data_IF_554624643713
#
_entry.id   IF_554624643713
#
_cell.length_a   1.000
_cell.length_b   1.000
_cell.length_c   1.000
_cell.angle_alpha   90.00
_cell.angle_beta   90.00
_cell.angle_gamma   90.00
#
_symmetry.space_group_name_H-M   'P 1'
#
loop_
_entity.id
_entity.type
_entity.pdbx_description
1 polymer ?
#
# COMPACT_ATOMS: atom_id res chain seq x y z
N UNK A 1 17.72 5.58 -56.21
CA UNK A 1 18.27 7.03 -56.74
C UNK A 1 17.38 8.21 -56.47
N UNK A 2 16.37 8.08 -57.31
CA UNK A 2 15.30 9.40 -57.50
C UNK A 2 15.19 9.44 -55.82
N UNK A 3 14.48 8.51 -55.16
CA UNK A 3 14.02 8.52 -54.04
C UNK A 3 15.25 9.20 -53.25
N UNK A 4 16.67 8.76 -53.13
CA UNK A 4 17.66 9.19 -51.74
C UNK A 4 17.77 10.43 -52.43
N UNK A 5 17.93 11.26 -53.73
CA UNK A 5 18.30 12.43 -53.98
C UNK A 5 17.50 12.71 -53.40
N UNK A 6 15.83 13.22 -53.05
CA UNK A 6 14.71 13.67 -52.88
C UNK A 6 14.27 14.47 -51.40
N UNK A 7 15.25 12.64 -50.69
CA UNK A 7 15.02 12.88 -49.18
C UNK A 7 16.36 13.59 -48.78
N UNK A 8 17.15 13.38 -49.09
CA UNK A 8 18.83 14.47 -49.09
C UNK A 8 18.64 15.93 -49.82
N UNK A 9 17.56 16.29 -50.74
CA UNK A 9 17.34 17.41 -50.77
C UNK A 9 16.28 18.55 -50.47
N UNK A 10 15.11 17.59 -50.04
CA UNK A 10 14.03 18.36 -49.20
C UNK A 10 13.71 17.62 -47.21
N UNK A 11 14.46 16.77 -47.61
CA UNK A 11 14.17 16.34 -46.28
C UNK A 11 14.49 16.52 -45.12
N UNK A 12 16.40 16.80 -45.36
CA UNK A 12 17.31 17.37 -44.40
C UNK A 12 18.03 18.55 -44.37
N UNK A 13 17.16 19.48 -43.87
CA UNK A 13 17.90 20.28 -43.31
C UNK A 13 18.55 20.41 -42.33
N UNK A 14 20.14 21.17 -42.55
CA UNK A 14 21.14 21.18 -41.63
C UNK A 14 20.17 21.73 -40.44
N UNK A 15 19.48 22.53 -40.34
CA UNK A 15 18.65 23.02 -39.36
C UNK A 15 17.80 21.21 -38.07
N UNK A 16 17.06 20.54 -39.35
CA UNK A 16 16.44 20.05 -38.61
C UNK A 16 17.49 18.98 -38.39
N UNK A 17 18.34 18.49 -38.57
CA UNK A 17 19.38 17.51 -38.66
C UNK A 17 19.99 17.90 -36.55
N UNK A 18 19.53 19.29 -36.39
CA UNK A 18 20.43 19.78 -34.99
C UNK A 18 19.17 19.76 -34.12
N UNK A 19 18.21 19.59 -34.13
CA UNK A 19 16.66 19.36 -33.74
C UNK A 19 17.12 17.90 -33.28
N UNK A 20 17.37 16.91 -34.61
CA UNK A 20 17.27 15.21 -34.15
C UNK A 20 18.42 15.22 -33.11
N UNK A 21 19.09 15.99 -33.17
CA UNK A 21 20.31 15.50 -32.12
C UNK A 21 19.70 16.28 -31.09
N UNK A 22 18.88 17.10 -30.80
CA UNK A 22 18.63 16.88 -29.24
C UNK A 22 17.98 15.91 -28.67
N UNK A 23 17.37 14.98 -29.09
CA UNK A 23 16.92 14.26 -28.95
C UNK A 23 17.21 12.88 -27.89
N UNK A 24 18.81 13.30 -28.34
CA UNK A 24 20.01 12.76 -27.24
C UNK A 24 19.55 13.11 -25.70
N UNK A 25 19.23 14.00 -25.42
CA UNK A 25 18.63 14.99 -24.47
C UNK A 25 17.89 14.15 -23.55
N UNK A 26 16.84 13.49 -24.13
CA UNK A 26 15.83 12.44 -23.55
C UNK A 26 16.88 11.36 -22.94
N UNK A 27 18.00 11.32 -22.75
CA UNK A 27 18.48 10.28 -22.14
C UNK A 27 18.27 10.85 -20.34
N UNK A 28 18.79 12.24 -20.15
CA UNK A 28 18.53 12.80 -18.95
C UNK A 28 17.05 12.59 -18.16
N UNK A 29 15.71 12.66 -19.09
CA UNK A 29 14.06 12.03 -18.57
C UNK A 29 14.80 10.45 -17.75
N UNK A 30 15.42 9.62 -17.62
CA UNK A 30 15.93 8.17 -17.61
C UNK A 30 16.24 8.82 -15.95
N UNK A 31 16.70 9.78 -15.68
CA UNK A 31 16.97 10.43 -14.35
C UNK A 31 15.68 10.22 -13.85
N UNK A 32 15.07 10.92 -14.44
CA UNK A 32 13.20 11.04 -13.41
C UNK A 32 12.74 9.74 -12.51
N UNK A 33 12.99 8.71 -13.25
CA UNK A 33 12.93 7.43 -13.33
C UNK A 33 13.41 6.96 -11.84
N UNK A 34 14.37 7.56 -11.43
CA UNK A 34 14.95 6.91 -9.91
C UNK A 34 14.49 8.27 -8.74
N UNK A 35 13.91 9.17 -9.44
CA UNK A 35 13.53 10.40 -8.32
C UNK A 35 12.22 10.16 -7.89
N UNK A 36 11.95 9.23 -6.67
CA UNK A 36 10.48 9.46 -6.15
C UNK A 36 9.80 10.94 -6.23
N UNK A 37 10.00 12.02 -5.84
CA UNK A 37 9.57 13.24 -5.17
C UNK A 37 9.55 13.91 -6.88
N UNK A 38 10.51 14.02 -7.58
CA UNK A 38 10.62 14.82 -9.20
C UNK A 38 9.61 14.26 -9.93
N UNK A 39 9.04 12.69 -9.66
CA UNK A 39 8.12 12.15 -10.95
C UNK A 39 6.55 12.52 -10.18
N UNK A 40 6.55 13.01 -8.54
CA UNK A 40 5.36 13.29 -7.84
C UNK A 40 4.65 14.65 -8.35
N UNK A 41 6.17 15.69 -8.69
CA UNK A 41 6.13 17.20 -9.01
C UNK A 41 5.65 16.83 -10.57
N UNK A 42 6.15 16.37 -11.14
CA UNK A 42 5.65 15.69 -12.43
C UNK A 42 4.56 15.69 -13.16
N UNK A 43 4.03 15.07 -11.93
CA UNK A 43 2.69 14.08 -12.65
C UNK A 43 1.14 14.79 -11.85
N UNK A 44 1.65 16.03 -10.91
CA UNK A 44 0.91 16.86 -10.61
C UNK A 44 1.06 18.34 -11.67
N UNK A 45 2.03 18.33 -12.01
CA UNK A 45 2.42 19.21 -13.45
C UNK A 45 0.82 18.57 -14.29
N UNK A 46 1.80 17.54 -14.96
CA UNK A 46 1.04 17.15 -15.91
C UNK A 46 -0.27 17.41 -15.85
N UNK A 47 -1.36 16.67 -14.41
CA UNK A 47 -2.45 16.77 -14.14
C UNK A 47 -3.08 18.22 -14.15
N UNK A 48 -2.52 19.03 -14.08
CA UNK A 48 -2.56 20.82 -14.39
C UNK A 48 -2.46 21.22 -15.66
N UNK A 49 -2.19 20.47 -16.34
CA UNK A 49 -2.04 21.15 -18.13
C UNK A 49 -3.27 21.36 -18.66
N UNK A 50 -4.31 20.53 -18.48
CA UNK A 50 -5.62 20.50 -19.15
C UNK A 50 -6.22 21.70 -19.04
N UNK A 51 -6.26 22.28 -17.38
CA UNK A 51 -6.96 23.51 -16.54
C UNK A 51 -5.58 24.49 -17.08
N UNK A 52 -4.44 24.47 -16.78
CA UNK A 52 -3.44 25.81 -17.61
C UNK A 52 -4.11 25.78 -19.15
N UNK A 53 -4.67 24.91 -20.29
CA UNK A 53 -4.46 24.96 -21.61
C UNK A 53 -5.91 26.19 -21.83
N UNK A 54 -7.12 25.40 -21.26
CA UNK A 54 -8.18 26.39 -21.02
C UNK A 54 -8.01 27.94 -20.69
N UNK A 55 -7.42 28.23 -19.72
CA UNK A 55 -6.57 29.59 -19.21
C UNK A 55 -5.69 30.09 -20.48
N UNK A 56 -5.10 29.47 -20.95
CA UNK A 56 -4.09 29.58 -21.93
C UNK A 56 -4.60 29.94 -23.35
N UNK A 57 -5.43 29.38 -23.48
CA UNK A 57 -6.63 29.79 -24.76
C UNK A 57 -7.32 31.18 -24.98
N UNK A 58 -7.86 31.52 -23.32
CA UNK A 58 -8.22 32.39 -22.67
C UNK A 58 -7.49 34.16 -23.27
N UNK A 59 -5.87 33.74 -22.53
CA UNK A 59 -4.76 34.55 -23.07
C UNK A 59 -4.68 34.34 -24.22
N UNK A 60 -5.00 33.75 -25.22
CA UNK A 60 -4.40 33.66 -26.45
C UNK A 60 -5.08 34.50 -27.35
N UNK A 61 -6.97 33.88 -26.70
CA UNK A 61 -7.66 34.59 -27.37
C UNK A 61 -7.81 36.24 -27.20
N UNK A 62 -7.35 36.99 -25.82
CA UNK A 62 -6.85 38.20 -25.66
C UNK A 62 -6.03 38.67 -26.43
N UNK A 63 -5.15 38.10 -26.27
CA UNK A 63 -3.61 38.62 -27.22
C UNK A 63 -3.95 38.68 -28.91
N UNK A 64 -4.82 37.60 -29.22
CA UNK A 64 -5.65 37.38 -30.52
C UNK A 64 -6.12 39.07 -30.81
N UNK A 65 -7.09 39.22 -30.11
CA UNK A 65 -7.85 40.45 -29.82
C UNK A 65 -7.13 42.03 -29.79
N UNK A 66 -6.21 41.90 -29.30
CA UNK A 66 -5.06 42.98 -28.83
C UNK A 66 -4.06 42.90 -29.91
N UNK A 67 -3.70 41.97 -31.00
CA UNK A 67 -2.69 41.72 -31.90
C UNK A 67 -3.56 42.86 -33.36
N UNK A 68 -4.79 43.06 -33.65
CA UNK A 68 -5.78 42.96 -34.49
C UNK A 68 -6.07 44.16 -34.22
N UNK A 69 -6.23 44.84 -33.19
CA UNK A 69 -5.97 46.16 -32.81
C UNK A 69 -5.24 47.07 -32.86
N UNK A 70 -3.80 46.65 -32.61
CA UNK A 70 -2.60 46.47 -32.64
C UNK A 70 -2.03 47.13 -34.03
N UNK A 71 -2.31 46.15 -35.02
CA UNK A 71 -1.96 46.71 -36.12
C UNK A 71 -2.77 46.97 -36.85
N UNK A 72 -4.01 47.70 -36.57
CA UNK A 72 -4.90 49.02 -37.05
C UNK A 72 -4.66 50.37 -36.89
N UNK A 73 -4.12 50.43 -35.89
CA UNK A 73 -3.86 51.33 -35.00
C UNK A 73 -2.19 51.71 -34.85
N UNK A 74 -1.27 50.66 -34.88
CA UNK A 74 0.20 51.31 -34.67
C UNK A 74 1.43 51.30 -35.81
N UNK A 75 0.44 50.11 -36.68
CA UNK A 75 1.51 49.67 -37.80
C UNK A 75 2.11 50.13 -38.50
N UNK A 76 1.95 51.98 -38.51
CA UNK A 76 2.37 53.16 -38.93
C UNK A 76 3.26 53.70 -38.24
N UNK A 77 3.30 53.55 -37.08
CA UNK A 77 3.98 54.25 -36.11
C UNK A 77 5.32 54.52 -36.26
N UNK A 78 6.47 55.94 -36.49
CA UNK A 78 7.72 55.80 -36.33
C UNK A 78 8.46 54.72 -35.79
N UNK A 79 8.94 53.95 -35.99
CA UNK A 79 10.34 53.00 -35.78
C UNK A 79 11.02 54.25 -34.36
N UNK A 80 10.79 53.59 -33.00
CA UNK A 80 11.90 54.39 -32.36
C UNK A 80 11.96 53.36 -31.24
N UNK A 81 12.58 53.56 -30.14
CA UNK A 81 13.18 52.82 -28.91
C UNK A 81 12.31 51.55 -29.06
N UNK A 82 11.62 51.14 -28.10
CA UNK A 82 11.61 49.20 -28.62
C UNK A 82 10.47 49.01 -29.94
N UNK A 83 10.39 49.65 -30.60
CA UNK A 83 9.68 49.18 -32.08
C UNK A 83 10.62 49.56 -33.34
N UNK A 84 10.99 47.97 -33.38
CA UNK A 84 12.44 48.12 -34.38
C UNK A 84 11.63 46.94 -35.88
N UNK A 85 12.55 46.55 -36.50
CA UNK A 85 12.33 45.17 -37.74
C UNK A 85 11.63 44.47 -37.71
N UNK A 86 11.48 43.88 -36.16
CA UNK A 86 10.95 42.86 -35.90
C UNK A 86 9.92 42.68 -34.57
N UNK A 87 10.25 43.59 -33.60
CA UNK A 87 9.20 43.87 -32.68
C UNK A 87 8.26 45.32 -33.35
N UNK A 88 7.66 45.19 -33.61
CA UNK A 88 6.75 45.95 -34.23
C UNK A 88 5.05 45.13 -34.39
N UNK A 89 4.08 46.40 -34.71
CA UNK A 89 2.33 46.30 -34.80
C UNK A 89 2.68 46.15 -36.73
N UNK A 90 3.62 45.70 -37.60
CA UNK A 90 3.53 45.72 -38.90
C UNK A 90 2.68 44.60 -39.59
N UNK A 91 2.63 43.51 -38.94
CA UNK A 91 2.10 42.11 -39.49
C UNK A 91 1.63 41.77 -37.85
N UNK A 92 0.77 40.50 -38.27
CA UNK A 92 -0.10 40.10 -37.40
C UNK A 92 1.24 39.13 -36.38
N UNK A 93 1.93 38.48 -37.27
CA UNK A 93 3.03 37.93 -36.36
C UNK A 93 3.87 38.31 -35.22
N UNK A 94 4.44 39.80 -35.77
CA UNK A 94 5.03 40.66 -34.92
C UNK A 94 4.37 41.04 -33.95
N UNK A 95 3.00 41.81 -34.31
CA UNK A 95 2.18 42.40 -33.12
C UNK A 95 1.72 41.16 -31.50
N UNK A 96 1.54 39.72 -32.17
CA UNK A 96 1.51 38.60 -31.27
C UNK A 96 3.19 38.39 -30.46
N UNK A 97 3.80 38.43 -31.02
CA UNK A 97 5.65 38.49 -30.56
C UNK A 97 5.45 39.92 -29.17
N UNK A 98 5.32 41.24 -30.08
CA UNK A 98 5.05 42.31 -28.99
C UNK A 98 3.97 42.16 -27.54
N UNK A 99 2.71 41.61 -27.79
CA UNK A 99 1.87 41.37 -26.91
C UNK A 99 2.17 40.50 -25.63
N UNK A 100 2.81 39.05 -26.56
CA UNK A 100 3.50 38.31 -25.67
C UNK A 100 4.61 38.87 -24.77
N UNK A 101 5.77 39.60 -25.36
CA UNK A 101 6.41 40.43 -24.53
C UNK A 101 5.59 41.21 -23.47
N UNK A 102 4.71 41.86 -23.91
CA UNK A 102 3.91 42.73 -22.75
C UNK A 102 2.91 41.96 -21.83
N UNK A 103 2.78 40.57 -22.35
CA UNK A 103 2.46 39.70 -21.03
C UNK A 103 2.76 39.71 -20.00
N UNK A 104 4.44 39.48 -20.06
CA UNK A 104 5.28 39.39 -19.18
C UNK A 104 5.43 40.72 -18.02
N UNK A 105 5.13 41.97 -18.37
CA UNK A 105 5.30 43.21 -18.14
C UNK A 105 6.58 43.70 -18.34
N UNK A 106 7.20 43.45 -19.37
CA UNK A 106 8.20 43.34 -20.14
C UNK A 106 8.43 44.30 -21.00
N UNK A 107 8.95 45.79 -21.11
CA UNK A 107 9.45 46.37 -22.09
C UNK A 107 8.14 47.29 -22.71
N UNK A 108 7.40 47.04 -22.05
CA UNK A 108 6.03 47.67 -22.72
C UNK A 108 5.58 49.61 -22.66
N UNK A 109 6.87 50.32 -21.73
CA UNK A 109 7.06 51.48 -21.51
C UNK A 109 8.38 51.57 -22.82
N UNK A 110 8.96 51.05 -23.41
CA UNK A 110 9.55 51.14 -24.50
C UNK A 110 8.89 50.90 -26.13
N UNK A 111 8.31 50.40 -25.83
CA UNK A 111 6.86 50.30 -27.33
C UNK A 111 5.85 51.18 -27.18
N UNK A 112 5.01 51.87 -25.92
CA UNK A 112 4.72 53.02 -26.03
C UNK A 112 4.86 54.03 -26.30
N UNK A 113 6.24 54.43 -25.48
CA UNK A 113 7.21 55.65 -25.94
C UNK A 113 7.33 56.54 -27.29
N UNK A 114 7.26 55.52 -28.84
CA UNK A 114 6.79 56.34 -30.15
C UNK A 114 5.31 56.06 -30.14
N UNK A 115 4.78 56.07 -29.49
CA UNK A 115 3.28 55.73 -30.08
C UNK A 115 2.52 56.66 -29.11
N UNK A 116 3.04 57.53 -28.24
CA UNK A 116 3.34 58.71 -27.20
C UNK A 116 3.63 59.88 -28.42
N UNK A 117 4.31 60.00 -29.21
CA UNK A 117 4.58 60.98 -29.94
C UNK A 117 4.03 61.55 -31.39
N UNK A 118 3.15 62.30 -30.84
CA UNK A 118 2.17 63.36 -31.30
C UNK A 118 2.91 64.60 -32.16
N UNK A 119 4.10 64.86 -31.83
CA UNK A 119 4.15 66.36 -32.47
C UNK A 119 4.90 65.86 -33.23
N UNK A 120 5.14 67.62 -34.32
CA UNK A 120 5.95 67.51 -35.72
C UNK A 120 7.38 67.70 -35.54
N UNK A 121 7.95 67.27 -34.37
CA UNK A 121 9.34 67.56 -34.00
C UNK A 121 9.99 65.99 -33.76
N UNK A 122 8.68 65.09 -33.31
CA UNK A 122 9.00 63.97 -32.76
C UNK A 122 8.76 62.90 -34.18
N UNK A 123 7.43 63.41 -35.20
CA UNK A 123 6.67 61.97 -36.18
C UNK A 123 6.46 63.27 -37.31
N UNK A 124 6.19 62.39 -38.42
CA UNK A 124 6.04 64.00 -39.91
C UNK A 124 4.36 63.27 -40.10
N UNK A 125 3.29 63.87 -39.96
CA UNK A 125 1.76 63.72 -40.43
C UNK A 125 1.24 63.39 -41.84
N UNK A 126 2.41 63.87 -42.64
CA UNK A 126 2.13 63.92 -43.79
C UNK A 126 2.89 62.67 -44.77
N UNK A 127 3.71 62.02 -43.83
CA UNK A 127 4.95 60.99 -45.04
C UNK A 127 3.86 60.17 -45.29
N UNK A 128 4.19 59.84 -46.94
CA UNK A 128 3.73 58.74 -47.65
C UNK A 128 4.29 57.39 -47.33
N UNK A 129 3.19 56.11 -47.66
CA UNK A 129 3.66 55.13 -47.45
C UNK A 129 3.67 54.35 -48.79
N UNK A 130 4.67 53.73 -49.15
CA UNK A 130 4.21 52.80 -50.40
C UNK A 130 3.49 52.10 -50.17
N UNK A 131 2.19 52.06 -51.55
CA UNK A 131 1.32 50.44 -51.43
C UNK A 131 -0.24 51.11 -50.67
N UNK A 132 0.00 51.88 -49.99
CA UNK A 132 -1.53 52.39 -49.12
C UNK A 132 -1.81 53.39 -49.16
N UNK A 133 -2.88 53.69 -48.62
CA UNK A 133 -3.92 55.05 -48.99
C UNK A 133 -3.56 56.10 -47.31
N UNK A 134 -2.67 55.21 -46.27
CA UNK A 134 -2.59 55.87 -45.06
C UNK A 134 -1.07 56.62 -45.09
N UNK A 135 -1.47 58.16 -44.14
CA UNK A 135 -0.12 59.15 -44.41
C UNK A 135 -0.10 58.98 -43.25
N UNK A 136 1.18 59.54 -42.70
CA UNK A 136 1.87 60.18 -41.59
C UNK A 136 2.22 58.73 -40.38
N UNK A 137 3.11 58.77 -39.72
CA UNK A 137 3.47 58.11 -38.81
C UNK A 137 3.73 58.47 -37.23
N UNK A 138 3.03 59.41 -37.33
CA UNK A 138 2.35 60.10 -35.87
C UNK A 138 1.69 58.92 -34.70
N UNK A 139 1.80 58.73 -33.36
CA UNK A 139 0.95 58.07 -32.66
C UNK A 139 -0.12 58.98 -32.11
N UNK A 140 -1.22 58.10 -31.86
CA UNK A 140 -2.33 58.50 -30.81
C UNK A 140 -2.00 58.40 -29.31
N UNK A 141 -1.59 59.39 -28.70
CA UNK A 141 -1.57 59.32 -26.85
C UNK A 141 -2.59 58.61 -26.23
N UNK A 142 -3.45 59.38 -26.40
CA UNK A 142 -5.03 58.54 -25.90
C UNK A 142 -5.19 57.45 -26.12
N UNK A 143 -5.49 57.00 -27.67
CA UNK A 143 -5.40 55.33 -28.02
C UNK A 143 -4.15 54.47 -27.87
N UNK A 144 -2.92 55.34 -27.77
CA UNK A 144 -1.49 54.35 -27.09
C UNK A 144 -1.88 54.13 -25.59
N UNK A 145 -1.94 54.80 -24.52
CA UNK A 145 -1.78 55.13 -23.24
C UNK A 145 -3.41 53.75 -22.75
N UNK A 146 -4.65 53.92 -23.43
CA UNK A 146 -5.62 52.91 -23.29
C UNK A 146 -5.43 51.47 -23.91
N UNK A 147 -4.65 51.56 -25.03
CA UNK A 147 -4.50 49.98 -25.46
C UNK A 147 -3.76 49.39 -24.16
N UNK A 148 -2.28 50.12 -23.81
CA UNK A 148 -1.65 49.38 -23.01
C UNK A 148 -2.00 49.15 -21.65
N UNK A 149 -2.48 49.98 -20.92
CA UNK A 149 -2.80 50.07 -19.95
C UNK A 149 -4.12 48.70 -19.60
N UNK A 150 -5.05 49.11 -20.65
CA UNK A 150 -5.95 47.97 -21.06
C UNK A 150 -5.51 46.68 -20.57
N UNK A 151 -4.74 46.50 -21.64
CA UNK A 151 -4.11 45.12 -21.78
C UNK A 151 -2.97 44.44 -20.61
N UNK A 152 -2.34 45.51 -20.13
CA UNK A 152 -1.55 44.82 -18.91
C UNK A 152 -1.96 44.44 -17.82
N UNK A 153 -3.45 45.10 -17.60
CA UNK A 153 -4.72 44.79 -16.31
C UNK A 153 -5.05 43.61 -16.40
N UNK A 154 -5.76 43.38 -17.70
CA UNK A 154 -6.05 42.21 -18.56
C UNK A 154 -5.33 40.67 -18.35
N UNK A 155 -4.25 40.72 -19.07
CA UNK A 155 -3.50 40.07 -19.09
C UNK A 155 -2.55 39.87 -17.41
N UNK A 156 -2.40 40.28 -16.43
CA UNK A 156 -2.37 40.19 -15.42
C UNK A 156 -2.99 39.65 -14.68
N UNK A 157 -4.36 39.98 -14.59
CA UNK A 157 -5.32 39.36 -13.77
C UNK A 157 -5.38 37.83 -14.57
N UNK A 158 -5.63 37.95 -15.96
CA UNK A 158 -5.83 35.88 -16.24
C UNK A 158 -4.54 35.57 -16.19
N UNK A 159 -3.21 35.72 -15.39
CA UNK A 159 -1.59 35.26 -15.55
C UNK A 159 -1.52 34.63 -14.07
N UNK A 160 -2.64 35.75 -13.16
CA UNK A 160 -2.29 36.11 -11.89
C UNK A 160 -3.45 34.83 -11.59
N UNK A 161 -4.83 34.81 -12.39
CA UNK A 161 -5.54 33.89 -12.00
C UNK A 161 -5.03 32.14 -12.67
N UNK A 162 -4.34 32.15 -13.27
CA UNK A 162 -3.28 30.98 -14.16
C UNK A 162 -2.91 30.15 -12.51
N UNK A 163 -2.03 31.49 -12.03
CA UNK A 163 -0.98 30.80 -11.27
C UNK A 163 -1.34 30.35 -10.00
N UNK A 164 -2.58 30.94 -9.26
CA UNK A 164 -3.20 30.52 -8.69
C UNK A 164 -4.18 29.00 -8.72
N UNK A 165 -4.81 28.87 -10.06
CA UNK A 165 -5.37 27.79 -10.17
C UNK A 165 -4.61 27.06 -10.20
N UNK A 166 -3.05 26.82 -11.15
CA UNK A 166 -2.30 25.86 -10.64
C UNK A 166 -2.28 25.00 -9.63
N UNK A 167 -1.59 26.39 -8.25
CA UNK A 167 -1.14 25.97 -7.10
C UNK A 167 -2.14 25.33 -6.50
N UNK A 168 -3.61 25.63 -6.49
CA UNK A 168 -4.52 24.97 -6.13
C UNK A 168 -5.31 23.56 -6.39
N UNK A 169 -4.23 23.42 -7.81
CA UNK A 169 -5.03 21.77 -8.56
C UNK A 169 -3.79 21.44 -7.99
N UNK A 170 -2.24 21.61 -7.94
CA UNK A 170 -1.38 20.91 -6.83
C UNK A 170 -1.46 20.50 -5.85
N UNK A 171 -2.06 21.76 -5.01
CA UNK A 171 -2.07 21.98 -3.57
C UNK A 171 -3.18 20.30 -3.28
N UNK A 172 -4.34 20.18 -4.17
CA UNK A 172 -5.57 19.30 -4.38
C UNK A 172 -4.73 17.91 -4.39
N UNK A 173 -3.62 17.95 -5.39
CA UNK A 173 -3.45 16.67 -5.85
C UNK A 173 -2.36 16.22 -4.41
N UNK A 174 -1.73 16.90 -4.28
CA UNK A 174 -0.51 16.35 -3.16
C UNK A 174 -1.65 16.37 -1.55
N UNK A 175 -2.74 16.92 -1.50
CA UNK A 175 -3.46 16.71 -0.16
C UNK A 175 -3.85 15.36 -0.33
N UNK A 176 -4.52 14.99 -1.67
CA UNK A 176 -5.55 13.64 -2.35
C UNK A 176 -4.27 12.63 -1.97
N UNK A 177 -2.97 12.45 -2.39
CA UNK A 177 -2.20 11.79 -2.51
C UNK A 177 -1.06 11.36 -1.10
N UNK A 178 -1.56 12.65 -0.10
CA UNK A 178 -1.42 12.39 1.58
C UNK A 178 -2.89 11.93 2.25
N UNK A 179 -3.55 11.79 1.87
CA UNK A 179 -4.76 11.35 2.29
C UNK A 179 -5.43 10.32 2.75
N UNK A 180 -5.00 9.73 1.69
CA UNK A 180 -5.17 8.28 1.00
C UNK A 180 -4.50 7.61 1.95
N UNK A 181 -5.33 6.84 2.99
CA UNK A 181 -4.60 5.98 4.21
C UNK A 181 -3.21 4.89 3.35
N UNK A 182 -3.89 4.70 2.01
CA UNK A 182 -3.33 2.87 1.52
C UNK A 182 -3.21 3.57 0.00
N UNK A 183 -1.69 3.49 -0.32
CA UNK A 183 -1.51 3.60 -2.01
C UNK A 183 -1.10 2.14 -2.52
N UNK A 184 -0.75 2.63 -3.53
CA UNK A 184 -0.58 1.08 -4.38
C UNK A 184 0.58 0.46 -4.12
N UNK A 185 1.60 1.29 -3.71
CA UNK A 185 3.24 0.77 -3.15
C UNK A 185 2.99 0.00 -2.29
N UNK A 186 1.58 0.26 -1.33
CA UNK A 186 1.07 -0.66 0.11
C UNK A 186 0.76 -1.92 0.06
N UNK A 187 -0.16 -2.02 -1.40
CA UNK A 187 -0.48 -3.41 -2.02
C UNK A 187 0.80 -4.27 -2.62
N UNK A 188 1.46 -3.47 -2.89
CA UNK A 188 3.10 -4.26 -4.39
C UNK A 188 3.43 -4.78 -2.77
N UNK A 189 3.96 -4.05 -1.38
CA UNK A 189 4.99 -4.68 -0.34
C UNK A 189 3.93 -5.46 -0.06
N UNK A 190 2.70 -5.88 0.30
CA UNK A 190 2.08 -6.86 0.98
C UNK A 190 1.92 -8.26 -0.28
N UNK A 191 1.90 -7.66 -1.82
CA UNK A 191 2.07 -9.25 -2.15
C UNK A 191 3.56 -9.89 -2.23
N UNK A 192 4.58 -8.85 -2.15
CA UNK A 192 6.11 -9.23 -1.65
C UNK A 192 6.10 -9.96 -0.60
N UNK A 193 5.29 -9.85 0.48
CA UNK A 193 5.76 -10.26 1.70
C UNK A 193 5.01 -11.52 1.76
N UNK A 194 3.58 -11.80 0.77
CA UNK A 194 2.68 -12.34 0.73
C UNK A 194 3.33 -13.64 0.20
N UNK A 195 4.14 -13.52 -1.18
CA UNK A 195 5.12 -14.45 -1.79
C UNK A 195 5.79 -15.70 -1.19
N UNK A 196 6.78 -14.85 -0.21
CA UNK A 196 7.31 -15.72 0.75
C UNK A 196 6.71 -16.42 2.09
N UNK A 197 5.14 -16.49 2.15
CA UNK A 197 4.53 -17.32 2.91
C UNK A 197 3.61 -18.18 1.95
N UNK A 198 3.49 -18.38 0.89
CA UNK A 198 2.53 -18.82 -0.11
C UNK A 198 3.71 -18.93 -1.86
N UNK A 199 5.05 -19.50 -1.50
CA UNK A 199 5.95 -19.64 -3.17
C UNK A 199 5.22 -20.46 -3.78
N UNK A 200 3.92 -21.10 -3.68
CA UNK A 200 3.33 -21.99 -5.22
C UNK A 200 2.08 -21.24 -5.39
N UNK A 201 2.21 -20.19 -4.99
CA UNK A 201 0.65 -19.17 -5.61
C UNK A 201 -0.45 -20.11 -5.08
N UNK A 202 -0.56 -20.30 -4.50
CA UNK A 202 -1.85 -21.00 -3.74
C UNK A 202 -3.13 -20.43 -3.69
N UNK A 203 -2.82 -19.40 -3.56
CA UNK A 203 -3.95 -18.38 -2.55
C UNK A 203 -4.06 -18.61 -1.39
N UNK A 204 -3.99 -19.22 -0.54
CA UNK A 204 -3.95 -19.80 0.73
C UNK A 204 -2.43 -19.52 1.51
N UNK A 205 -2.71 -19.12 3.10
CA UNK A 205 -2.25 -19.74 4.22
C UNK A 205 -2.16 -20.11 5.11
N UNK A 206 -1.73 -20.99 6.14
CA UNK A 206 -2.20 -21.65 7.17
C UNK A 206 -2.72 -20.67 7.88
N UNK A 207 -3.64 -20.93 9.03
CA UNK A 207 -3.98 -20.60 10.29
C UNK A 207 -2.94 -19.86 10.97
N UNK A 208 -2.31 -20.88 11.67
CA UNK A 208 -0.78 -20.66 12.43
C UNK A 208 0.06 -20.18 11.82
N UNK A 209 0.26 -19.41 10.70
CA UNK A 209 1.40 -18.35 10.75
C UNK A 209 0.83 -17.34 9.81
N UNK A 210 -0.65 -17.24 10.15
CA UNK A 210 -1.17 -15.75 10.09
C UNK A 210 -0.48 -14.53 11.30
N UNK A 211 -0.20 -14.90 12.41
CA UNK A 211 0.49 -14.23 13.18
C UNK A 211 1.26 -13.64 13.06
N UNK A 212 2.61 -14.53 12.28
CA UNK A 212 3.69 -14.29 11.69
C UNK A 212 3.79 -13.55 10.67
N UNK A 213 2.57 -13.84 9.29
CA UNK A 213 2.71 -12.91 8.27
C UNK A 213 2.01 -11.46 8.35
N UNK A 214 1.45 -11.38 9.34
CA UNK A 214 0.73 -9.73 9.93
C UNK A 214 1.72 -9.61 10.51
N UNK A 215 3.00 -9.66 11.14
CA UNK A 215 3.75 -8.84 12.00
C UNK A 215 5.11 -8.59 11.15
N UNK A 216 5.10 -9.39 9.95
CA UNK A 216 6.52 -9.15 8.79
C UNK A 216 5.96 -8.12 7.68
N UNK A 217 4.49 -7.53 7.34
CA UNK A 217 4.49 -6.32 7.22
C UNK A 217 5.16 -5.27 7.44
N UNK A 218 5.13 -4.37 6.21
CA UNK A 218 5.35 -2.98 6.53
C UNK A 218 4.09 -2.01 7.78
N UNK A 219 4.26 -0.77 7.52
CA UNK A 219 3.28 0.01 7.76
C UNK A 219 2.60 0.48 6.55
N UNK A 220 1.07 0.53 6.31
CA UNK A 220 0.06 0.84 7.43
C UNK A 220 -0.30 -0.47 7.79
N UNK A 221 0.30 -1.57 7.23
CA UNK A 221 -0.94 -2.91 6.68
C UNK A 221 -0.67 -3.64 7.71
N UNK A 222 1.05 -3.47 8.49
CA UNK A 222 1.34 -4.26 9.80
C UNK A 222 0.57 -4.25 10.82
N UNK A 223 0.24 -5.53 11.97
CA UNK A 223 -0.68 -5.96 12.64
C UNK A 223 0.72 -6.66 13.56
N UNK A 224 1.66 -5.82 14.34
CA UNK A 224 2.81 -6.02 15.50
C UNK A 224 2.07 -6.68 16.25
N UNK A 225 3.13 -7.85 16.93
CA UNK A 225 2.36 -8.29 18.23
C UNK A 225 2.68 -7.83 19.77
N UNK A 226 1.77 -8.56 20.16
CA UNK A 226 0.98 -9.59 20.51
C UNK A 226 -0.09 -9.06 19.24
N UNK A 227 -0.52 -9.95 18.53
CA UNK A 227 -1.21 -9.57 17.12
C UNK A 227 -3.13 -10.51 17.46
N UNK A 228 -2.39 -11.86 18.19
CA UNK A 228 -3.86 -12.82 18.23
C UNK A 228 -5.10 -12.40 18.58
N UNK A 229 -5.22 -11.76 19.18
CA UNK A 229 -6.74 -10.88 20.13
C UNK A 229 -7.58 -10.32 18.68
N UNK A 230 -6.32 -9.56 17.86
CA UNK A 230 -6.64 -8.50 17.03
C UNK A 230 -7.22 -9.44 15.60
N UNK A 231 -6.30 -10.34 15.48
CA UNK A 231 -6.51 -11.29 14.24
C UNK A 231 -7.89 -12.24 14.45
N UNK A 232 -8.26 -12.49 15.35
CA UNK A 232 -9.56 -12.90 15.98
C UNK A 232 -10.96 -12.36 16.15
N UNK A 233 -10.52 -11.24 16.20
CA UNK A 233 -11.73 -10.42 15.82
C UNK A 233 -11.80 -9.47 14.88
N UNK A 234 -11.01 -10.38 13.54
CA UNK A 234 -11.45 -10.00 12.10
C UNK A 234 -12.68 -10.54 11.89
N UNK A 235 -12.52 -11.50 12.41
CA UNK A 235 -13.49 -12.93 12.24
C UNK A 235 -13.14 -13.35 10.50
N UNK A 236 -12.03 -13.74 10.26
CA UNK A 236 -11.54 -14.17 8.63
C UNK A 236 -12.27 -15.64 8.34
N UNK A 237 -12.76 -15.36 7.49
CA UNK A 237 -13.59 -16.85 6.56
C UNK A 237 -12.26 -18.15 6.68
N UNK A 238 -12.64 -19.56 7.07
CA UNK A 238 -11.21 -20.23 6.97
C UNK A 238 -12.13 -21.45 6.12
N UNK A 239 -11.47 -21.77 5.37
CA UNK A 239 -11.43 -23.08 3.86
C UNK A 239 -10.66 -24.45 4.76
N UNK A 240 -11.27 -25.53 4.10
CA UNK A 240 -10.55 -26.89 4.88
C UNK A 240 -9.39 -26.83 5.01
N UNK A 241 -8.78 -27.66 6.24
CA UNK A 241 -7.51 -27.58 6.83
C UNK A 241 -6.95 -26.22 7.27
N UNK A 242 -7.67 -25.69 8.26
CA UNK A 242 -7.54 -24.49 9.02
C UNK A 242 -6.94 -23.32 8.00
N UNK A 243 -7.13 -23.35 6.48
CA UNK A 243 -6.47 -22.22 5.44
C UNK A 243 -7.33 -21.08 5.31
N UNK A 244 -6.66 -19.58 5.19
CA UNK A 244 -7.35 -18.98 4.90
C UNK A 244 -6.71 -18.34 3.57
N UNK A 245 -7.50 -17.31 2.62
CA UNK A 245 -7.28 -17.15 1.43
C UNK A 245 -6.79 -15.59 1.75
N UNK A 246 -5.76 -15.49 0.67
CA UNK A 246 -5.00 -14.45 0.33
C UNK A 246 -6.16 -12.94 0.29
N UNK A 247 -7.28 -12.69 -0.72
CA UNK A 247 -8.24 -11.96 -0.22
C UNK A 247 -9.35 -11.41 0.67
N UNK A 248 -9.10 -12.46 1.54
CA UNK A 248 -9.98 -12.09 2.59
C UNK A 248 -8.81 -11.50 3.67
N UNK A 249 -8.07 -11.86 3.69
CA UNK A 249 -6.63 -11.04 4.58
C UNK A 249 -6.52 -9.82 4.11
N UNK A 250 -6.30 -9.41 2.70
CA UNK A 250 -5.49 -8.36 2.30
C UNK A 250 -6.95 -7.23 2.90
N UNK A 251 -8.32 -8.00 2.06
CA UNK A 251 -9.33 -7.09 2.72
C UNK A 251 -9.60 -6.48 3.83
N UNK A 252 -9.79 -7.53 4.72
CA UNK A 252 -9.68 -7.57 6.76
C UNK A 252 -8.67 -6.00 6.96
N UNK A 253 -7.62 -6.21 6.03
CA UNK A 253 -6.27 -5.27 6.85
C UNK A 253 -6.47 -4.00 6.14
N UNK A 254 -6.90 -3.85 4.90
CA UNK A 254 -7.29 -3.03 4.39
C UNK A 254 -9.10 -1.98 4.94
N UNK A 255 -9.33 -3.08 5.29
CA UNK A 255 -10.82 -2.42 6.17
C UNK A 255 -10.00 -2.01 7.34
N UNK A 256 -9.64 -2.25 8.91
CA UNK A 256 -8.78 -1.68 9.69
C UNK A 256 -8.11 -0.76 8.97
N UNK A 257 -7.62 -0.60 8.11
CA UNK A 257 -6.80 1.08 8.16
C UNK A 257 -7.72 2.22 7.21
N UNK A 258 -8.65 1.79 6.96
CA UNK A 258 -9.75 2.42 5.93
C UNK A 258 -10.61 2.89 7.14
N UNK A 259 -10.83 2.04 8.19
CA UNK A 259 -11.90 2.43 8.70
C UNK A 259 -13.81 1.55 7.98
N UNK A 260 -14.69 1.45 8.78
CA UNK A 260 -15.61 1.32 8.34
C UNK A 260 -16.89 1.98 7.57
N UNK A 261 -16.50 2.76 6.31
CA UNK A 261 -17.33 3.19 5.32
C UNK A 261 -18.32 2.62 4.48
N UNK A 262 -18.97 2.46 4.18
CA UNK A 262 -20.14 2.21 2.86
C UNK A 262 -19.70 1.91 1.95
N UNK A 263 -18.15 2.51 1.63
CA UNK A 263 -17.65 2.12 0.44
C UNK A 263 -17.02 0.49 0.30
N UNK A 264 -16.51 -0.21 1.63
CA UNK A 264 -15.84 -1.14 1.76
C UNK A 264 -16.54 -2.35 0.87
N UNK A 265 -17.73 -1.94 0.79
CA UNK A 265 -18.13 -2.95 0.22
C UNK A 265 -18.03 -3.31 -1.53
N UNK A 266 -18.55 -1.92 -2.11
CA UNK A 266 -17.51 -1.70 -3.01
C UNK A 266 -16.54 -1.70 -4.04
N UNK A 267 -15.51 -1.46 -3.08
CA UNK A 267 -13.80 -1.97 -2.86
C UNK A 267 -13.84 -3.13 -2.56
N UNK A 268 -14.51 -4.40 -1.98
CA UNK A 268 -14.59 -5.87 -1.73
C UNK A 268 -14.69 -6.18 -3.05
N UNK A 269 -15.44 -5.64 -3.52
CA UNK A 269 -15.89 -6.24 -5.09
C UNK A 269 -15.34 -5.62 -5.86
N UNK A 270 -14.75 -4.89 -6.16
CA UNK A 270 -13.57 -4.53 -7.26
C UNK A 270 -12.64 -5.16 -7.39
N UNK A 271 -12.17 -5.36 -5.45
CA UNK A 271 -10.74 -6.33 -5.20
C UNK A 271 -11.27 -7.73 -6.34
N UNK A 272 -12.07 -8.46 -5.70
CA UNK A 272 -13.21 -9.52 -6.10
C UNK A 272 -12.72 -9.51 -7.51
N UNK A 273 -13.49 -8.91 -8.30
CA UNK A 273 -12.91 -9.02 -9.54
C UNK A 273 -11.61 -8.60 -10.59
N UNK A 274 -11.05 -8.04 -10.21
CA UNK A 274 -9.57 -7.99 -10.53
C UNK A 274 -9.19 -9.34 -10.01
N UNK A 275 -9.33 -9.89 -8.69
CA UNK A 275 -8.99 -11.13 -8.46
C UNK A 275 -9.56 -12.40 -9.40
N UNK A 276 -10.98 -12.27 -9.59
CA UNK A 276 -11.41 -13.32 -10.42
C UNK A 276 -11.00 -13.29 -12.01
N UNK A 277 -10.55 -12.28 -12.93
CA UNK A 277 -10.01 -12.20 -13.64
C UNK A 277 -8.40 -12.86 -14.00
N UNK A 278 -7.88 -12.72 -12.86
CA UNK A 278 -6.41 -13.28 -12.75
C UNK A 278 -6.27 -14.85 -12.66
N UNK A 279 -7.47 -15.17 -11.77
CA UNK A 279 -7.46 -17.19 -11.94
C UNK A 279 -8.67 -17.53 -12.31
N UNK A 280 -9.25 -18.00 -13.18
CA UNK A 280 -10.62 -18.91 -13.50
C UNK A 280 -10.71 -19.80 -12.82
N UNK A 281 -9.87 -20.39 -12.54
CA UNK A 281 -9.98 -22.15 -11.79
C UNK A 281 -10.61 -21.98 -10.44
N UNK A 282 -12.11 -22.12 -10.37
CA UNK A 282 -12.60 -22.24 -9.14
C UNK A 282 -12.07 -23.52 -8.26
N UNK A 283 -10.73 -23.37 -7.59
CA UNK A 283 -10.96 -24.10 -6.48
C UNK A 283 -11.99 -23.60 -5.68
N UNK A 284 -13.02 -24.87 -4.69
CA UNK A 284 -14.50 -24.36 -4.22
C UNK A 284 -14.39 -23.32 -2.92
N UNK A 285 -14.55 -22.03 -3.17
CA UNK A 285 -14.91 -21.20 -2.05
C UNK A 285 -15.67 -21.32 -1.07
N UNK A 286 -15.83 -22.14 -0.40
CA UNK A 286 -17.18 -22.60 0.64
C UNK A 286 -16.25 -22.31 1.65
N UNK A 287 -16.38 -21.31 2.23
CA UNK A 287 -16.07 -20.97 3.79
C UNK A 287 -16.91 -22.40 4.65
N UNK A 288 -15.56 -22.51 5.41
CA UNK A 288 -16.48 -23.88 6.27
C UNK A 288 -16.68 -23.14 7.82
N UNK A 289 -15.86 -22.57 8.30
CA UNK A 289 -15.76 -21.71 9.73
C UNK A 289 -15.02 -20.34 9.40
N UNK A 290 -15.10 -19.55 10.90
CA UNK A 290 -14.03 -18.61 10.99
C UNK A 290 -12.96 -18.73 11.84
N UNK A 291 -12.51 -17.67 12.11
CA UNK A 291 -11.35 -17.47 12.80
C UNK A 291 -11.82 -17.55 14.55
N UNK A 292 -13.00 -16.64 14.42
CA UNK A 292 -13.70 -16.49 15.85
C UNK A 292 -14.38 -17.91 16.50
N UNK A 293 -14.82 -18.44 15.34
CA UNK A 293 -15.99 -19.59 15.29
C UNK A 293 -14.55 -20.56 16.37
N UNK A 294 -13.78 -20.89 15.26
CA UNK A 294 -12.78 -22.09 15.65
C UNK A 294 -11.99 -21.29 16.92
N UNK A 295 -11.87 -20.33 17.64
CA UNK A 295 -11.38 -20.10 18.69
C UNK A 295 -12.77 -20.36 20.26
N UNK A 296 -14.13 -20.05 19.52
CA UNK A 296 -14.62 -20.51 20.48
C UNK A 296 -15.46 -22.29 20.35
N UNK A 297 -15.09 -22.64 19.52
CA UNK A 297 -14.60 -24.06 19.30
C UNK A 297 -13.91 -24.90 19.93
N UNK A 298 -12.70 -24.12 19.81
CA UNK A 298 -11.31 -24.72 21.15
C UNK A 298 -11.36 -24.19 22.49
N UNK A 299 -12.02 -23.27 22.69
CA UNK A 299 -12.35 -23.54 24.05
C UNK A 299 -13.14 -24.08 24.69
N UNK A 300 -14.68 -24.57 23.96
CA UNK A 300 -15.90 -25.40 24.51
C UNK A 300 -15.26 -26.82 24.38
N UNK A 301 -14.46 -26.87 23.29
CA UNK A 301 -14.16 -28.22 24.11
C UNK A 301 -12.67 -28.63 25.24
N UNK A 302 -12.27 -27.48 24.92
CA UNK A 302 -11.44 -27.79 26.38
C UNK A 302 -12.34 -27.69 27.46
N UNK A 303 -13.17 -26.59 28.26
CA UNK A 303 -13.92 -26.45 28.60
C UNK A 303 -15.34 -28.17 29.08
N UNK A 304 -15.11 -28.80 27.79
CA UNK A 304 -16.02 -29.82 27.80
C UNK A 304 -15.19 -31.21 28.59
N UNK A 305 -14.04 -30.75 27.81
CA UNK A 305 -13.24 -31.90 28.16
C UNK A 305 -12.41 -32.52 29.79
N UNK A 306 -12.52 -30.44 30.16
CA UNK A 306 -11.85 -30.69 31.82
C UNK A 306 -13.36 -30.87 32.41
N UNK A 307 -14.49 -30.60 31.92
CA UNK A 307 -15.71 -31.14 32.86
C UNK A 307 -15.78 -32.60 33.12
N UNK A 308 -15.42 -33.36 31.75
CA UNK A 308 -15.38 -34.60 31.51
C UNK A 308 -15.01 -35.16 32.21
N UNK A 309 -13.44 -35.11 32.14
CA UNK A 309 -12.09 -35.46 32.93
C UNK A 309 -12.63 -35.14 34.76
N UNK A 310 -13.15 -34.18 34.89
CA UNK A 310 -13.51 -33.88 36.41
C UNK A 310 -14.56 -35.19 36.95
N UNK A 311 -15.43 -34.95 35.83
CA UNK A 311 -16.94 -36.54 36.43
C UNK A 311 -15.84 -37.50 36.05
N UNK A 312 -14.95 -37.92 35.58
CA UNK A 312 -14.74 -39.14 35.16
C UNK A 312 -13.92 -39.72 37.04
N UNK A 313 -12.77 -38.65 37.42
CA UNK A 313 -12.36 -38.54 38.68
C UNK A 313 -13.60 -38.67 39.95
N UNK A 314 -14.55 -38.22 40.14
CA UNK A 314 -15.79 -38.06 40.75
C UNK A 314 -16.26 -39.72 40.77
N UNK A 315 -16.35 -40.11 39.71
CA UNK A 315 -17.00 -41.21 39.47
C UNK A 315 -16.29 -42.68 39.80
N UNK A 316 -14.85 -42.41 39.84
CA UNK A 316 -13.62 -42.89 40.06
C UNK A 316 -14.00 -42.87 41.89
N UNK A 317 -14.02 -42.19 42.59
CA UNK A 317 -13.80 -41.58 43.88
C UNK A 317 -15.33 -42.27 44.44
N UNK A 318 -16.17 -41.93 43.92
CA UNK A 318 -17.43 -42.59 44.56
C UNK A 318 -17.38 -44.10 44.43
N UNK A 319 -17.08 -44.82 43.41
CA UNK A 319 -16.98 -46.13 43.05
C UNK A 319 -15.48 -47.09 44.03
N UNK A 320 -14.12 -45.90 44.88
CA UNK A 320 -14.03 -46.43 45.47
C UNK A 320 -14.41 -46.15 46.65
N UNK A 321 -14.92 -45.47 47.44
CA UNK A 321 -15.45 -44.72 48.45
C UNK A 321 -16.57 -45.88 48.60
N UNK A 322 -17.62 -46.35 47.90
CA UNK A 322 -18.39 -47.57 48.11
C UNK A 322 -17.76 -48.64 48.33
N UNK A 323 -16.74 -49.48 47.52
CA UNK A 323 -15.61 -50.21 47.89
C UNK A 323 -14.91 -50.34 49.30
N UNK A 324 -14.61 -49.55 49.39
CA UNK A 324 -13.82 -48.82 50.75
C UNK A 324 -14.71 -49.38 51.90
N UNK A 325 -15.99 -48.38 52.00
CA UNK A 325 -17.27 -48.95 52.80
C UNK A 325 -17.87 -50.41 52.93
N UNK A 326 -17.66 -51.16 51.91
CA UNK A 326 -18.09 -52.93 51.77
C UNK A 326 -16.86 -53.11 52.68
N UNK A 327 -15.77 -52.79 52.37
CA UNK A 327 -14.26 -53.82 53.32
C UNK A 327 -14.60 -53.38 54.54
N UNK A 328 -14.55 -52.13 54.80
CA UNK A 328 -14.80 -51.75 56.24
C UNK A 328 -15.52 -51.66 57.40
N UNK A 329 -16.98 -52.46 56.99
CA UNK A 329 -17.70 -52.41 57.59
C UNK A 329 -17.87 -53.75 57.79
N UNK A 330 -17.63 -54.25 59.69
CA UNK A 330 -17.79 -55.48 60.21
C UNK A 330 -18.72 -56.07 59.94
N UNK A 331 -18.46 -57.37 59.50
CA UNK A 331 -19.28 -58.74 58.99
C UNK A 331 -19.63 -59.12 60.00
N UNK A 332 -20.10 -58.73 61.25
CA UNK A 332 -20.85 -59.13 62.67
C UNK A 332 -22.02 -58.51 62.65
N UNK A 333 -23.41 -59.16 62.03
CA UNK A 333 -24.66 -59.49 62.34
C UNK A 333 -25.39 -59.83 61.13
N UNK A 334 -25.33 -61.37 60.56
CA UNK A 334 -25.57 -61.94 59.95
C UNK A 334 -25.06 -63.52 60.15
N UNK A 335 -25.92 -63.85 61.42
CA UNK A 335 -26.13 -65.47 62.19
C UNK A 335 -27.36 -65.51 62.50
N UNK A 336 -28.05 -65.86 61.78
CA UNK A 336 -29.54 -66.82 62.34
C UNK A 336 -30.54 -65.93 62.80
N UNK A 337 -31.94 -66.50 62.07
CA UNK A 337 -33.27 -67.08 62.51
C UNK A 337 -33.79 -65.41 62.95
N UNK A 338 -34.68 -64.90 62.11
CA UNK A 338 -36.18 -64.61 62.04
C UNK A 338 -36.67 -64.17 61.05
N UNK A 339 -37.70 -64.50 60.41
CA UNK A 339 -38.56 -64.00 59.41
C UNK A 339 -39.07 -62.33 59.72
N UNK A 340 -39.16 -61.49 58.84
CA UNK A 340 -40.19 -60.04 58.77
C UNK A 340 -39.64 -59.13 59.34
N UNK A 341 -38.41 -58.16 58.86
CA UNK A 341 -38.28 -56.71 58.55
C UNK A 341 -37.63 -56.58 57.61
N UNK A 342 -38.38 -55.75 56.65
CA UNK A 342 -37.97 -54.97 55.46
C UNK A 342 -36.64 -53.95 56.10
N UNK A 343 -35.70 -54.27 55.31
CA UNK A 343 -34.16 -53.31 55.40
C UNK A 343 -34.28 -52.52 54.06
N UNK A 344 -34.31 -51.54 54.03
CA UNK A 344 -34.14 -50.93 52.93
C UNK A 344 -32.47 -49.86 53.39
N UNK A 345 -31.63 -49.86 51.98
CA UNK A 345 -30.59 -49.60 52.00
C UNK A 345 -29.58 -50.58 51.58
N UNK A 346 -29.62 -51.42 50.88
CA UNK A 346 -28.28 -51.46 49.91
C UNK A 346 -28.42 -50.79 48.62
N UNK A 347 -27.30 -49.98 49.20
CA UNK A 347 -27.12 -49.19 47.63
C UNK A 347 -26.03 -49.91 46.80
N UNK A 348 -27.06 -50.07 45.50
CA UNK A 348 -26.23 -50.96 44.65
C UNK A 348 -25.01 -50.03 43.98
N UNK A 349 -23.85 -50.33 43.79
CA UNK A 349 -22.48 -50.50 43.13
C UNK A 349 -22.69 -49.06 42.21
N UNK A 350 -22.03 -47.71 42.28
CA UNK A 350 -22.32 -46.30 41.73
C UNK A 350 -21.82 -47.01 39.93
N UNK A 351 -21.07 -48.18 39.95
CA UNK A 351 -20.86 -48.55 38.67
C UNK A 351 -21.06 -50.41 38.53
N UNK A 352 -21.84 -50.80 37.77
CA UNK A 352 -22.30 -52.23 37.33
C UNK A 352 -21.10 -53.21 36.62
N UNK A 353 -20.59 -52.11 34.98
CA UNK A 353 -20.08 -52.64 34.05
C UNK A 353 -19.23 -51.16 33.28
N UNK A 354 -17.86 -51.73 32.65
CA UNK A 354 -17.10 -51.12 32.36
C UNK A 354 -16.01 -50.83 32.68
N UNK A 355 -14.54 -50.30 32.22
CA UNK A 355 -12.79 -49.47 32.53
C UNK A 355 -13.24 -49.59 34.28
N UNK A 356 -13.57 -48.36 34.79
CA UNK A 356 -13.74 -48.04 36.17
C UNK A 356 -14.20 -49.30 37.04
N UNK A 357 -14.94 -50.13 36.76
CA UNK A 357 -15.57 -50.91 37.34
C UNK A 357 -14.20 -52.25 37.43
N UNK A 358 -14.01 -52.27 36.51
CA UNK A 358 -12.82 -53.57 36.36
C UNK A 358 -11.26 -52.84 37.16
N UNK A 359 -10.63 -51.55 37.21
CA UNK A 359 -9.58 -51.15 37.71
C UNK A 359 -10.16 -51.25 39.05
N UNK A 360 -11.13 -50.52 39.81
CA UNK A 360 -11.60 -50.88 40.66
C UNK A 360 -11.30 -52.24 41.66
N UNK A 361 -11.77 -53.27 40.74
CA UNK A 361 -11.95 -54.37 40.81
C UNK A 361 -10.62 -55.26 41.34
N UNK A 362 -9.94 -55.26 40.29
CA UNK A 362 -8.42 -55.21 40.05
C UNK A 362 -7.47 -54.56 41.37
N UNK A 363 -7.68 -53.63 42.21
CA UNK A 363 -7.41 -52.79 42.75
C UNK A 363 -8.01 -52.96 44.49
N UNK A 364 -9.18 -53.52 44.74
CA UNK A 364 -9.85 -53.68 45.69
C UNK A 364 -10.14 -54.77 46.18
N UNK A 365 -10.53 -56.02 45.04
CA UNK A 365 -11.32 -56.92 45.44
C UNK A 365 -10.19 -58.26 45.36
N UNK A 366 -9.00 -58.28 45.33
CA UNK A 366 -8.35 -59.51 45.26
C UNK A 366 -7.65 -59.64 47.11
N UNK A 367 -8.32 -60.38 48.06
CA UNK A 367 -7.89 -60.73 48.93
C UNK A 367 -8.68 -62.44 48.90
N UNK A 368 -8.46 -62.98 48.16
CA UNK A 368 -8.52 -64.89 47.65
C UNK A 368 -7.64 -64.97 46.61
N UNK A 369 -6.75 -64.41 45.83
CA UNK A 369 -5.87 -65.34 45.44
C UNK A 369 -4.52 -64.96 45.19
N UNK A 370 -3.71 -65.38 45.62
CA UNK A 370 -1.99 -65.92 45.36
C UNK A 370 -0.78 -64.48 45.81
N UNK A 371 -0.09 -65.53 46.43
CA UNK A 371 1.49 -65.40 46.83
C UNK A 371 2.00 -65.44 45.24
N UNK A 372 3.18 -64.59 45.16
CA UNK A 372 4.44 -64.56 44.41
C UNK A 372 4.33 -63.62 42.93
N UNK A 373 3.91 -62.69 43.02
CA UNK A 373 5.10 -61.25 42.65
C UNK A 373 5.25 -61.93 41.39
N UNK A 374 5.46 -61.68 39.87
CA UNK A 374 6.12 -61.03 39.19
C UNK A 374 5.34 -59.65 38.78
N UNK A 375 5.50 -58.17 39.21
CA UNK A 375 5.98 -57.25 39.39
C UNK A 375 6.52 -56.21 38.27
N UNK A 376 5.48 -56.02 36.98
CA UNK A 376 5.83 -55.11 35.90
C UNK A 376 5.64 -53.78 36.37
N UNK A 377 5.98 -52.93 36.79
CA UNK A 377 5.82 -51.23 37.21
C UNK A 377 5.44 -50.73 35.65
N UNK A 378 4.56 -49.95 36.08
CA UNK A 378 3.84 -48.85 35.44
C UNK A 378 3.31 -48.20 36.66
N UNK A 379 4.45 -46.97 37.16
CA UNK A 379 3.55 -45.97 38.05
C UNK A 379 3.74 -44.70 37.26
N UNK A 380 3.14 -43.73 37.34
CA UNK A 380 3.27 -42.40 36.34
C UNK A 380 4.54 -41.31 36.59
N UNK A 381 4.34 -40.83 35.60
CA UNK A 381 5.54 -39.80 35.50
C UNK A 381 5.06 -39.00 36.65
N UNK A 382 5.99 -38.93 37.94
CA UNK A 382 6.36 -37.86 38.73
C UNK A 382 6.28 -36.10 38.47
N UNK A 383 5.83 -35.09 38.88
CA UNK A 383 5.35 -33.77 38.57
C UNK A 383 6.95 -33.29 39.03
N UNK A 384 8.22 -33.78 39.09
CA UNK A 384 9.17 -33.49 39.48
C UNK A 384 10.40 -33.46 38.48
N UNK A 385 10.05 -33.81 37.10
CA UNK A 385 10.89 -33.92 36.16
C UNK A 385 10.66 -32.75 35.23
N UNK A 386 9.76 -31.69 35.42
CA UNK A 386 9.25 -30.61 34.67
C UNK A 386 10.17 -29.18 35.10
N UNK A 387 11.12 -29.54 36.42
CA UNK A 387 11.81 -28.14 36.68
C UNK A 387 13.05 -28.43 36.81
N UNK A 388 13.87 -30.02 36.43
CA UNK A 388 15.13 -29.39 36.37
C UNK A 388 16.01 -29.38 35.08
N UNK A 389 14.81 -29.97 33.82
CA UNK A 389 15.03 -29.74 32.64
C UNK A 389 15.76 -28.46 31.66
N UNK A 390 15.22 -27.46 32.87
CA UNK A 390 15.27 -25.82 32.37
C UNK A 390 16.60 -25.52 33.28
N UNK A 391 16.96 -26.00 34.36
CA UNK A 391 18.32 -25.40 34.44
C UNK A 391 19.62 -26.19 33.98
N UNK A 392 19.81 -27.21 33.31
CA UNK A 392 20.88 -27.65 32.91
C UNK A 392 21.41 -27.20 31.44
N UNK A 393 19.85 -26.61 30.46
CA UNK A 393 20.40 -26.13 29.39
C UNK A 393 21.35 -24.84 28.99
N UNK A 394 21.17 -23.87 30.56
CA UNK A 394 22.07 -22.92 30.03
C UNK A 394 23.40 -22.68 31.31
N UNK A 395 24.02 -24.13 31.36
CA UNK A 395 25.43 -23.85 31.98
C UNK A 395 26.38 -24.59 31.10
N UNK A 396 26.31 -25.11 30.21
CA UNK A 396 27.12 -25.92 29.19
C UNK A 396 27.40 -25.25 27.97
N UNK A 397 28.03 -24.21 28.06
CA UNK A 397 28.98 -23.40 26.76
C UNK A 397 29.51 -22.52 27.21
N UNK A 398 30.46 -22.70 28.65
CA UNK A 398 31.07 -21.24 28.66
C UNK A 398 32.29 -21.53 28.89
N UNK A 399 33.80 -21.83 28.49
CA UNK A 399 34.69 -21.81 28.87
C UNK A 399 35.65 -22.96 29.27
N UNK A 400 36.74 -23.40 28.83
CA UNK A 400 37.74 -23.17 28.90
C UNK A 400 38.52 -24.63 27.82
N UNK A 401 40.23 -23.84 27.38
CA UNK A 401 40.86 -22.93 28.22
C UNK A 401 41.87 -22.35 26.82
N UNK A 402 42.56 -21.68 27.67
CA UNK A 402 43.40 -20.91 26.70
C UNK A 402 45.32 -21.66 26.69
N UNK A 403 45.74 -20.90 25.83
CA UNK A 403 47.14 -21.20 25.80
C UNK A 403 47.65 -22.64 25.28
N UNK A 404 48.91 -22.65 24.30
CA UNK A 404 49.15 -21.40 23.61
C UNK A 404 50.27 -22.04 22.48
N UNK A 405 50.57 -20.80 21.43
CA UNK A 405 51.83 -20.79 21.16
C UNK A 405 52.30 -22.01 19.34
N UNK A 406 52.13 -21.06 18.53
CA UNK A 406 53.20 -21.85 16.98
C UNK A 406 52.72 -22.36 16.11
N UNK A 407 53.06 -21.77 15.09
CA UNK A 407 53.16 -22.33 13.40
C UNK A 407 52.05 -22.02 12.30
N UNK A 408 51.79 -20.70 11.68
CA UNK A 408 53.19 -21.03 10.59
C UNK A 408 52.08 -21.49 9.37
N UNK A 409 51.96 -19.98 8.59
CA UNK A 409 51.63 -20.53 7.04
C UNK A 409 51.21 -21.14 6.09
N UNK A 410 51.73 -21.24 4.85
CA UNK A 410 50.15 -20.50 4.38
C UNK A 410 49.22 -21.30 2.88
N UNK A 411 48.23 -21.31 2.44
CA UNK A 411 47.77 -21.28 0.96
C UNK A 411 46.50 -20.73 0.72
N UNK A 412 46.91 -20.00 0.21
CA UNK A 412 46.06 -19.20 -0.96
C UNK A 412 46.91 -18.90 -2.57
N UNK A 413 46.36 -19.08 -3.73
CA UNK A 413 46.40 -18.23 -4.78
C UNK A 413 45.54 -18.87 -5.84
N UNK A 414 44.56 -17.95 -7.26
CA UNK A 414 43.38 -17.03 -7.01
C UNK A 414 43.03 -17.27 -8.15
N UNK A 415 41.72 -16.09 -8.95
CA UNK A 415 40.74 -16.58 -9.95
C UNK A 415 41.06 -16.17 -10.96
N UNK A 416 40.73 -17.03 -12.11
CA UNK A 416 41.57 -15.87 -13.71
C UNK A 416 40.07 -16.00 -14.25
N UNK A 417 39.91 -14.47 -14.40
CA UNK A 417 39.01 -13.81 -15.37
C UNK A 417 39.14 -13.87 -16.78
N UNK A 418 38.34 -13.17 -17.61
CA UNK A 418 38.22 -12.84 -18.67
C UNK A 418 37.91 -13.84 -20.43
N UNK A 419 37.03 -13.25 -21.26
CA UNK A 419 36.41 -13.43 -22.10
C UNK A 419 35.50 -13.30 -22.58
N UNK A 420 34.85 -11.62 -22.94
CA UNK A 420 34.99 -11.13 -24.19
C UNK A 420 34.81 -11.74 -25.69
N UNK A 421 33.92 -11.74 -26.35
CA UNK A 421 32.77 -11.56 -27.83
C UNK A 421 32.17 -11.01 -27.77
#
# INVERSE_FOLDING_TARGET
IVLADIIEKYFVSPTLFRVIRLARIGRILRLIRGAKGIRTLLFALMMSLPALFNIGLLLFLVMFIYAIFGMANFAYVKRQAGIDDMFNFETFGNSMICLFQITTSAGWDTLLSPILNNSPEECNPNIPHTGTTVRGNCGNPSVGITFFVTYIIISFLIVVNMYIAIILENFSVATEESTEPLSEDDFEMFYEVWEKFDPEATQFIEYAKLSDFADSLSEPLRIAKPNKIKLISMDLPMVSGDKIHCLDILFAFTKRVLGESGEMDALKQQMEEKFMMANPSKISYEPITTTLRRKQEEVSATVIQRCYRRHLVRRQVKAASYLYRQITTPRHLRGEGAAGSEVPFGEDPPEKEGLIADMMRENYGSEMARSQTISSTSSPPSYDSVTRATSEIFAVKTDNSAEGAAGQEPDEPPPSALNSD
#
